data_IF_886073589547
#
_entry.id   IF_886073589547
#
_cell.length_a   1.000
_cell.length_b   1.000
_cell.length_c   1.000
_cell.angle_alpha   90.00
_cell.angle_beta   90.00
_cell.angle_gamma   90.00
#
_symmetry.space_group_name_H-M   'P 1'
#
loop_
_entity.id
_entity.type
_entity.pdbx_description
1 polymer ?
#
# COMPACT_ATOMS: atom_id res chain seq x y z
N UNK A 1 -12.74 11.64 -26.80
CA UNK A 1 -11.56 11.24 -27.11
C UNK A 1 -11.18 10.12 -26.33
N UNK A 2 -9.98 9.50 -26.77
CA UNK A 2 -10.39 7.97 -26.36
C UNK A 2 -9.01 8.12 -25.24
N UNK A 3 -9.10 6.98 -24.56
CA UNK A 3 -8.21 6.51 -23.66
C UNK A 3 -6.88 6.82 -23.96
N UNK A 4 -6.51 6.58 -25.11
CA UNK A 4 -5.01 6.58 -25.09
C UNK A 4 -4.70 7.53 -25.56
N UNK A 5 -5.28 8.50 -26.45
CA UNK A 5 -5.35 9.92 -26.78
C UNK A 5 -5.36 10.97 -25.14
N UNK A 6 -5.93 10.80 -24.15
CA UNK A 6 -5.68 11.16 -22.57
C UNK A 6 -4.71 10.89 -21.96
N UNK A 7 -3.64 9.89 -22.06
CA UNK A 7 -2.36 8.56 -21.82
C UNK A 7 -1.35 9.96 -22.48
N UNK A 8 -1.33 10.05 -23.77
CA UNK A 8 -0.64 10.61 -24.92
C UNK A 8 -0.24 12.41 -23.82
N UNK A 9 -1.33 13.15 -23.98
CA UNK A 9 -1.45 14.41 -23.56
C UNK A 9 -1.11 14.75 -21.88
N UNK A 10 -1.21 13.68 -21.02
CA UNK A 10 -0.96 13.25 -19.96
C UNK A 10 0.73 13.23 -19.73
N UNK A 11 1.30 12.22 -20.41
CA UNK A 11 2.99 11.96 -20.94
C UNK A 11 3.41 13.32 -21.20
N UNK A 12 2.75 14.06 -22.26
CA UNK A 12 3.42 15.33 -22.84
C UNK A 12 3.18 16.42 -21.71
N UNK A 13 2.43 16.56 -20.98
CA UNK A 13 2.79 17.70 -20.08
C UNK A 13 3.29 17.29 -19.10
N UNK A 14 3.95 16.05 -18.48
CA UNK A 14 4.45 15.75 -17.50
C UNK A 14 6.48 15.90 -18.10
N UNK A 15 6.41 15.60 -19.29
CA UNK A 15 7.96 16.14 -20.22
C UNK A 15 7.82 17.70 -20.09
N UNK A 16 6.46 18.70 -20.16
CA UNK A 16 6.64 19.85 -19.75
C UNK A 16 7.04 20.40 -18.56
N UNK A 17 6.41 19.68 -17.38
CA UNK A 17 6.77 20.03 -16.19
C UNK A 17 8.18 19.53 -16.05
N UNK A 18 8.86 18.34 -16.55
CA UNK A 18 10.04 18.10 -16.66
C UNK A 18 11.26 19.17 -16.68
N UNK A 19 10.89 19.90 -17.76
CA UNK A 19 11.60 21.25 -18.33
C UNK A 19 11.69 22.38 -17.63
N UNK A 20 10.71 22.02 -16.40
CA UNK A 20 10.11 23.71 -15.83
C UNK A 20 10.70 23.48 -14.51
N UNK A 21 10.86 22.43 -14.15
CA UNK A 21 11.05 21.73 -12.41
C UNK A 21 11.46 20.43 -12.64
N UNK A 22 13.23 20.00 -13.09
CA UNK A 22 13.80 18.74 -13.13
C UNK A 22 13.90 18.31 -12.47
N UNK A 23 13.95 19.10 -11.14
CA UNK A 23 13.93 18.61 -9.63
C UNK A 23 12.93 18.19 -8.84
N UNK A 24 12.04 18.02 -9.20
CA UNK A 24 10.59 18.05 -8.77
C UNK A 24 10.45 16.17 -8.69
N UNK A 25 10.44 15.41 -7.41
CA UNK A 25 9.95 14.11 -7.62
C UNK A 25 8.60 13.87 -7.76
N UNK A 26 7.42 14.79 -7.67
CA UNK A 26 6.07 14.45 -7.96
C UNK A 26 5.84 14.02 -9.30
N UNK A 27 6.56 14.72 -9.99
CA UNK A 27 7.12 14.48 -11.84
C UNK A 27 7.26 13.27 -11.68
N UNK A 28 7.82 12.69 -11.22
CA UNK A 28 8.33 11.16 -11.12
C UNK A 28 6.76 10.19 -10.83
N UNK A 29 6.54 10.63 -10.04
CA UNK A 29 5.62 9.85 -8.90
C UNK A 29 4.09 10.04 -10.08
N UNK A 30 3.99 10.91 -10.78
CA UNK A 30 3.04 11.24 -11.43
C UNK A 30 3.56 10.37 -13.15
N UNK A 31 4.38 10.09 -13.47
CA UNK A 31 4.70 9.55 -14.50
C UNK A 31 4.28 7.71 -13.98
N UNK A 32 4.95 7.45 -13.31
CA UNK A 32 4.82 5.84 -12.95
C UNK A 32 3.19 5.57 -12.55
N UNK A 33 2.39 6.98 -11.97
CA UNK A 33 1.12 5.84 -11.86
C UNK A 33 0.44 6.18 -13.38
N UNK A 34 1.04 7.03 -14.08
CA UNK A 34 0.68 6.96 -15.63
C UNK A 34 0.70 5.81 -15.95
N UNK A 35 1.90 5.23 -16.13
CA UNK A 35 2.87 4.10 -16.78
C UNK A 35 1.69 3.14 -16.43
N UNK A 36 1.56 2.87 -14.92
CA UNK A 36 0.46 1.85 -14.04
C UNK A 36 -0.54 1.53 -14.65
N UNK A 37 -1.03 2.79 -15.41
CA UNK A 37 -2.27 2.59 -15.87
C UNK A 37 -3.18 2.09 -16.94
N UNK A 38 -1.22 2.44 -17.72
CA UNK A 38 -1.28 1.80 -19.09
C UNK A 38 -0.29 0.32 -19.30
N UNK A 39 -0.81 0.33 -17.62
CA UNK A 39 0.19 -1.63 -17.92
C UNK A 39 1.55 -2.05 -17.97
N UNK A 40 2.29 -0.86 -18.31
CA UNK A 40 3.90 -0.65 -17.99
C UNK A 40 4.25 -0.45 -16.81
N UNK A 41 4.46 -1.77 -16.48
CA UNK A 41 5.29 -2.00 -15.31
C UNK A 41 6.25 -1.53 -15.12
N UNK A 42 7.14 -1.91 -15.79
CA UNK A 42 8.82 -1.94 -16.13
C UNK A 42 8.57 -0.32 -15.68
N UNK A 43 8.44 0.40 -16.93
CA UNK A 43 8.62 2.09 -17.07
C UNK A 43 7.81 2.66 -15.22
N UNK A 44 6.79 2.19 -14.69
CA UNK A 44 6.07 2.52 -13.63
C UNK A 44 7.55 2.65 -12.79
N UNK A 45 7.66 1.49 -12.54
CA UNK A 45 8.79 1.07 -11.17
C UNK A 45 10.29 2.06 -11.40
N UNK A 46 10.80 2.39 -12.40
CA UNK A 46 11.68 3.28 -12.95
C UNK A 46 11.31 4.56 -12.25
N UNK A 47 10.46 4.96 -12.67
CA UNK A 47 9.54 6.36 -12.19
C UNK A 47 9.21 6.49 -10.93
N UNK A 48 8.75 5.45 -10.49
CA UNK A 48 8.87 6.16 -8.82
C UNK A 48 10.25 5.24 -8.20
N UNK A 49 10.95 4.81 -8.88
CA UNK A 49 12.44 4.85 -8.38
C UNK A 49 13.29 5.88 -7.99
N UNK A 50 12.96 7.01 -9.52
CA UNK A 50 13.47 8.12 -9.57
C UNK A 50 12.89 9.29 -8.54
N UNK A 51 11.76 8.88 -7.87
CA UNK A 51 10.76 9.80 -7.19
C UNK A 51 11.63 9.22 -5.47
N UNK A 52 11.59 8.32 -5.22
CA UNK A 52 12.41 7.82 -4.06
C UNK A 52 13.92 8.07 -4.06
N UNK A 53 14.62 7.93 -4.91
CA UNK A 53 15.93 8.67 -4.60
C UNK A 53 15.98 9.98 -4.75
N UNK A 54 15.27 10.75 -5.12
CA UNK A 54 14.88 12.39 -5.09
C UNK A 54 14.63 12.48 -3.60
N UNK A 55 13.58 11.67 -3.10
CA UNK A 55 12.87 12.42 -1.74
C UNK A 55 12.78 11.18 -1.08
N UNK A 56 13.55 10.67 -0.49
CA UNK A 56 13.57 8.90 0.06
C UNK A 56 12.93 9.46 1.62
N UNK A 57 11.68 9.95 2.06
CA UNK A 57 10.75 10.48 2.62
C UNK A 57 9.93 9.69 3.12
N UNK A 58 9.23 9.28 4.44
CA UNK A 58 8.17 8.78 4.78
C UNK A 58 6.75 8.66 3.81
N UNK A 59 6.77 10.08 3.33
CA UNK A 59 5.38 10.87 2.74
C UNK A 59 5.85 10.25 0.92
N UNK A 60 6.91 10.05 0.74
CA UNK A 60 7.15 9.43 -0.95
C UNK A 60 7.15 8.35 -1.08
N UNK A 61 7.75 7.19 -0.04
CA UNK A 61 7.39 5.97 0.61
C UNK A 61 5.74 5.42 0.27
N UNK A 62 4.90 6.64 1.01
CA UNK A 62 3.61 6.07 1.06
C UNK A 62 2.53 6.24 0.12
N UNK A 63 3.05 7.42 -0.77
CA UNK A 63 2.35 7.67 -1.73
C UNK A 63 3.21 7.03 -3.04
N UNK A 64 3.92 6.37 -3.44
CA UNK A 64 4.60 5.31 -3.96
C UNK A 64 3.71 3.87 -3.71
N UNK A 65 3.52 3.83 -2.61
CA UNK A 65 2.73 2.37 -1.99
C UNK A 65 1.09 2.39 -2.39
N UNK A 66 0.64 3.63 -2.05
CA UNK A 66 -0.63 3.92 -2.30
C UNK A 66 -0.78 3.31 -3.87
N UNK A 67 0.20 3.85 -4.82
CA UNK A 67 -0.01 3.81 -6.04
C UNK A 67 -0.03 2.56 -6.64
N UNK A 68 1.16 1.69 -6.01
CA UNK A 68 0.89 0.15 -6.06
C UNK A 68 -0.54 -0.67 -5.42
N UNK A 69 -0.92 0.05 -4.57
CA UNK A 69 -1.73 -0.58 -4.24
C UNK A 69 -3.45 -0.22 -5.10
N UNK A 70 -3.31 0.72 -5.63
CA UNK A 70 -4.26 1.23 -6.44
C UNK A 70 -4.68 0.69 -7.82
N UNK A 71 -3.08 0.16 -8.02
CA UNK A 71 -2.77 -0.66 -9.38
C UNK A 71 -2.91 -2.54 -8.77
N UNK A 72 -3.18 -2.51 -7.67
CA UNK A 72 -3.67 -4.00 -7.06
C UNK A 72 -1.92 -4.70 -7.33
N UNK A 73 -1.05 -4.34 -7.39
CA UNK A 73 0.12 -4.59 -6.37
C UNK A 73 0.58 -4.63 -5.02
N UNK A 74 -0.19 -5.92 -4.82
CA UNK A 74 0.06 -5.53 -3.12
C UNK A 74 0.85 -6.09 -2.42
N UNK A 75 1.77 -6.57 -2.67
CA UNK A 75 3.27 -7.04 -2.35
C UNK A 75 3.81 -6.12 -2.29
N UNK A 76 3.62 -5.39 -3.10
CA UNK A 76 5.34 -4.05 -3.77
C UNK A 76 4.76 -3.18 -2.22
N UNK A 77 3.20 -2.72 -2.42
CA UNK A 77 2.89 -1.75 -1.84
C UNK A 77 3.02 -2.01 -0.21
N UNK A 78 2.92 -3.47 0.31
CA UNK A 78 3.48 -3.90 1.38
C UNK A 78 4.83 -3.06 1.97
N UNK A 79 5.66 -3.39 0.52
CA UNK A 79 7.01 -3.24 0.89
C UNK A 79 6.92 -2.15 0.59
N UNK A 80 7.08 -0.97 0.52
CA UNK A 80 7.03 0.51 0.09
C UNK A 80 6.08 0.83 1.63
N UNK A 81 4.76 0.89 2.36
CA UNK A 81 4.40 0.91 3.29
C UNK A 81 5.49 0.25 4.02
N UNK A 82 6.10 -0.77 4.53
CA UNK A 82 7.12 -0.94 5.33
C UNK A 82 8.23 0.10 5.91
N UNK A 83 8.72 0.42 3.90
CA UNK A 83 9.80 1.95 4.49
C UNK A 83 9.06 2.71 4.87
N UNK A 84 8.10 3.28 4.26
CA UNK A 84 7.50 4.51 4.98
C UNK A 84 7.52 4.30 6.63
N UNK A 85 6.73 3.42 7.07
CA UNK A 85 6.79 2.84 8.47
C UNK A 85 8.18 2.80 8.95
N UNK A 86 9.27 2.26 8.56
CA UNK A 86 11.12 2.26 9.04
C UNK A 86 10.96 4.16 9.59
N UNK A 87 10.61 4.69 8.11
CA UNK A 87 11.38 6.36 8.16
C UNK A 87 10.87 6.84 9.56
N UNK A 88 9.11 6.94 9.35
CA UNK A 88 7.82 7.31 10.16
C UNK A 88 6.66 6.47 10.56
N UNK A 89 7.49 5.83 12.01
CA UNK A 89 5.95 4.98 12.61
C UNK A 89 4.50 5.67 12.41
N UNK A 90 4.54 6.82 12.35
CA UNK A 90 3.32 7.37 13.14
C UNK A 90 2.34 8.31 11.47
N UNK A 91 3.71 7.81 10.40
CA UNK A 91 3.04 8.92 9.25
C UNK A 91 1.92 8.69 8.89
N UNK A 92 1.00 9.53 8.68
CA UNK A 92 -0.69 8.50 8.06
C UNK A 92 -1.50 7.66 8.90
N UNK A 93 -1.98 6.92 8.06
CA UNK A 93 -2.50 5.53 8.72
C UNK A 93 -1.37 4.51 8.14
N UNK A 94 -0.40 4.35 8.28
CA UNK A 94 0.10 3.40 7.54
C UNK A 94 0.38 2.13 8.26
N UNK A 95 0.34 2.78 9.79
CA UNK A 95 0.31 1.08 10.62
C UNK A 95 -1.05 0.29 9.98
N UNK A 96 -2.25 0.96 9.74
CA UNK A 96 -3.76 0.44 9.28
C UNK A 96 -3.30 -0.09 7.68
N UNK A 97 -2.55 0.77 7.05
CA UNK A 97 -2.12 0.06 5.84
C UNK A 97 -1.63 -1.11 6.03
N UNK A 98 -0.59 -1.59 6.94
CA UNK A 98 0.03 -2.81 6.78
C UNK A 98 -0.46 -3.58 7.40
N UNK A 99 -1.62 -3.97 8.72
CA UNK A 99 -2.22 -4.54 9.15
C UNK A 99 -2.94 -5.29 8.12
N UNK A 100 -3.64 -4.60 7.51
CA UNK A 100 -4.80 -5.44 6.32
C UNK A 100 -3.60 -5.53 5.70
N UNK A 101 -2.47 -5.29 4.82
CA UNK A 101 -2.29 -6.14 3.85
C UNK A 101 -1.68 -7.22 4.44
N UNK A 102 -1.43 -7.36 5.50
CA UNK A 102 -0.71 -8.45 6.66
C UNK A 102 -1.58 -9.55 7.20
N UNK A 103 -2.73 -8.90 6.49
CA UNK A 103 -3.86 -10.12 6.81
C UNK A 103 -4.01 -10.31 5.12
N UNK A 104 -3.95 -9.63 4.39
CA UNK A 104 -4.43 -10.11 3.25
C UNK A 104 -3.47 -11.24 2.77
N UNK A 105 -2.51 -11.03 2.88
CA UNK A 105 -0.84 -11.95 2.87
C UNK A 105 -1.28 -12.87 3.83
N UNK A 106 -1.63 -13.62 4.51
CA UNK A 106 -1.84 -14.31 5.74
C UNK A 106 -0.52 -14.45 6.97
N UNK A 107 0.15 -13.02 7.26
CA UNK A 107 1.39 -12.38 7.11
C UNK A 107 0.82 -12.51 9.20
N UNK A 108 0.21 -13.24 9.87
CA UNK A 108 -0.21 -13.52 11.23
C UNK A 108 0.23 -12.70 12.35
N UNK A 109 1.62 -12.47 12.26
CA UNK A 109 2.69 -12.00 13.29
C UNK A 109 2.73 -10.51 13.16
N UNK A 110 3.32 -9.74 11.76
CA UNK A 110 2.68 -8.96 11.50
C UNK A 110 1.44 -8.33 11.26
N UNK A 111 0.42 -8.83 11.17
CA UNK A 111 -0.84 -8.32 11.30
C UNK A 111 -0.85 -7.73 12.98
N UNK A 112 -0.47 -8.33 14.02
CA UNK A 112 -0.95 -8.36 15.48
C UNK A 112 0.11 -7.42 15.71
N UNK A 113 1.33 -7.04 15.04
CA UNK A 113 2.51 -6.34 15.14
C UNK A 113 2.15 -5.00 14.62
N UNK A 114 1.32 -4.69 13.52
CA UNK A 114 1.14 -3.31 13.15
C UNK A 114 -0.10 -3.08 13.71
N UNK A 115 -1.43 -3.69 13.99
CA UNK A 115 -2.79 -3.91 14.51
C UNK A 115 -2.32 -3.14 15.83
N UNK A 116 -1.58 -3.45 16.68
CA UNK A 116 -1.00 -3.33 18.05
C UNK A 116 -0.74 -1.54 18.11
N UNK A 117 -0.09 -0.94 17.43
CA UNK A 117 0.17 0.03 16.80
C UNK A 117 -0.78 1.12 16.50
N UNK A 118 -1.64 0.46 15.56
CA UNK A 118 -2.70 1.62 15.36
C UNK A 118 -3.63 2.19 15.61
N UNK A 119 -4.04 3.14 15.34
CA UNK A 119 -4.80 4.45 15.82
C UNK A 119 -6.51 4.09 15.80
N UNK A 120 -6.77 3.21 14.73
CA UNK A 120 -8.14 2.66 14.13
C UNK A 120 -8.19 1.03 13.82
N UNK A 121 -7.60 0.37 15.30
CA UNK A 121 -7.21 -1.27 15.13
C UNK A 121 -8.02 -1.90 14.65
N UNK A 122 -7.85 -2.73 14.15
CA UNK A 122 -9.14 -4.15 13.75
C UNK A 122 -9.46 -5.09 14.69
N UNK A 123 -10.20 -4.75 14.90
CA UNK A 123 -11.13 -5.36 15.97
C UNK A 123 -11.87 -6.67 15.72
N UNK A 124 -11.97 -7.57 16.75
CA UNK A 124 -13.09 -9.08 16.45
C UNK A 124 -13.80 -8.92 16.17
N UNK A 125 -14.95 -8.02 15.83
CA UNK A 125 -16.07 -8.20 15.01
C UNK A 125 -15.92 -7.87 13.88
N UNK A 126 -15.01 -7.02 13.17
CA UNK A 126 -14.45 -7.48 12.08
C UNK A 126 -13.64 -8.67 11.48
N UNK A 127 -13.63 -9.23 12.38
CA UNK A 127 -12.81 -10.56 11.73
C UNK A 127 -13.60 -11.76 11.73
N UNK A 128 -14.97 -11.79 12.78
CA UNK A 128 -15.73 -12.53 12.57
C UNK A 128 -16.55 -12.05 11.21
N UNK A 129 -16.92 -11.22 11.16
CA UNK A 129 -17.76 -10.54 9.97
C UNK A 129 -16.91 -11.17 8.51
N UNK A 130 -15.55 -11.15 8.59
CA UNK A 130 -14.13 -11.68 7.06
C UNK A 130 -14.91 -12.67 7.48
N UNK A 131 -15.08 -13.28 8.99
CA UNK A 131 -15.29 -15.18 8.83
C UNK A 131 -16.77 -15.90 8.08
N UNK A 132 -17.65 -14.85 8.36
CA UNK A 132 -18.74 -15.06 7.82
C UNK A 132 -18.89 -15.09 6.16
N UNK A 133 -18.18 -14.49 5.76
CA UNK A 133 -18.32 -14.27 4.03
C UNK A 133 -18.04 -15.65 3.35
N UNK A 134 -18.73 -15.56 2.19
CA UNK A 134 -18.28 -16.68 1.42
C UNK A 134 -17.03 -16.65 0.34
N UNK A 135 -16.20 -17.45 0.00
CA UNK A 135 -15.53 -17.22 -1.22
C UNK A 135 -14.36 -17.10 -0.75
N UNK A 136 -14.13 -17.81 0.24
CA UNK A 136 -12.48 -17.24 1.28
C UNK A 136 -11.63 -18.71 0.72
N UNK A 137 -10.01 -18.50 0.53
CA UNK A 137 -9.50 -19.29 0.40
C UNK A 137 -9.08 -20.42 1.86
N UNK A 138 -9.24 -21.66 1.72
CA UNK A 138 -9.07 -22.32 3.04
C UNK A 138 -8.23 -21.83 4.24
N UNK A 139 -6.81 -21.49 3.90
CA UNK A 139 -5.79 -21.16 4.12
C UNK A 139 -5.89 -19.49 4.73
N UNK A 140 -6.69 -18.69 3.97
CA UNK A 140 -7.00 -17.30 4.38
C UNK A 140 -7.94 -17.72 5.79
N UNK A 141 -9.42 -18.75 5.90
CA UNK A 141 -10.12 -19.05 6.42
C UNK A 141 -9.31 -19.35 8.30
N UNK A 142 -8.24 -20.35 7.62
CA UNK A 142 -7.54 -20.48 8.57
C UNK A 142 -6.97 -19.91 9.72
N UNK A 143 -6.85 -18.99 9.02
CA UNK A 143 -5.59 -17.32 9.27
C UNK A 143 -6.59 -16.37 9.91
N UNK A 144 -8.00 -16.67 9.42
CA UNK A 144 -8.77 -15.35 10.54
C UNK A 144 -9.25 -16.03 11.49
N UNK A 145 -9.71 -17.32 11.99
CA UNK A 145 -9.56 -18.41 12.78
C UNK A 145 -8.64 -18.16 13.59
N UNK A 146 -7.38 -18.15 13.45
CA UNK A 146 -6.30 -18.22 14.44
C UNK A 146 -6.11 -16.57 15.03
N UNK A 147 -5.95 -15.50 14.25
CA UNK A 147 -6.30 -14.16 14.46
C UNK A 147 -7.44 -14.48 15.63
N UNK A 148 -8.69 -14.66 15.26
CA UNK A 148 -10.00 -14.28 16.23
C UNK A 148 -9.39 -15.12 17.74
N UNK A 149 -8.68 -16.36 17.67
CA UNK A 149 -8.52 -16.79 18.95
C UNK A 149 -7.53 -16.06 19.75
N UNK A 150 -7.15 -15.48 18.87
CA UNK A 150 -5.55 -15.01 19.34
C UNK A 150 -5.80 -13.45 20.05
N UNK A 151 -6.96 -12.96 19.75
CA UNK A 151 -7.17 -11.75 20.42
C UNK A 151 -8.11 -11.98 21.09
N UNK A 152 -8.85 -13.19 21.43
CA UNK A 152 -10.05 -13.62 22.39
C UNK A 152 -9.04 -13.88 23.74
N UNK A 153 -8.08 -14.18 23.54
CA UNK A 153 -7.23 -14.83 24.67
C UNK A 153 -6.56 -13.97 25.48
N UNK A 154 -5.39 -12.77 24.50
CA UNK A 154 -5.43 -11.62 24.99
C UNK A 154 -6.30 -11.01 25.81
N UNK A 155 -7.73 -10.46 25.41
CA UNK A 155 -9.01 -10.37 25.94
C UNK A 155 -8.89 -10.76 27.28
N UNK A 156 -9.17 -11.84 26.98
CA UNK A 156 -9.25 -12.84 28.31
C UNK A 156 -8.34 -13.13 29.57
N UNK A 157 -6.97 -12.34 28.94
CA UNK A 157 -6.15 -11.99 30.15
C UNK A 157 -6.11 -10.99 30.66
N UNK A 158 -6.60 -10.10 30.80
CA UNK A 158 -6.88 -8.64 31.51
C UNK A 158 -8.17 -8.72 31.81
#
# INVERSE_FOLDING_TARGET
ASQLGKHEEAHLLCKKAKKIQPDDPGIHLTEGKLYMKEGQKKKAVKAFDKALVMEPSAEMWYLVASAYSDAEYLYQAKLCFEESYRIDPNYADVTEKLSILSLMHNEIDDFFKYNSESAHPISEDIILDLLSRPNQTEEGEQMLKEVWKRMKKEKGNN
#
